data_IF_042682163771
#
_entry.id   IF_042682163771
#
_cell.length_a   1.000
_cell.length_b   1.000
_cell.length_c   1.000
_cell.angle_alpha   90.00
_cell.angle_beta   90.00
_cell.angle_gamma   90.00
#
_symmetry.space_group_name_H-M   'P 1'
#
loop_
_entity.id
_entity.type
_entity.pdbx_description
1 polymer ?
#
# COMPACT_ATOMS: atom_id res chain seq x y z
N UNK A 1 4.01 18.55 -2.58
CA UNK A 1 4.28 17.22 -1.91
C UNK A 1 5.71 17.34 -1.63
N UNK A 2 5.24 17.63 0.15
CA UNK A 2 6.52 17.21 1.04
C UNK A 2 7.11 15.71 1.44
N UNK A 3 8.10 15.56 1.02
CA UNK A 3 8.91 13.99 1.10
C UNK A 3 9.83 14.20 2.58
N UNK A 4 9.32 13.89 3.92
CA UNK A 4 9.94 14.13 4.40
C UNK A 4 11.26 12.73 4.91
N UNK A 5 12.67 13.00 4.67
CA UNK A 5 13.82 12.04 4.49
C UNK A 5 13.32 10.91 5.64
N UNK A 6 13.38 11.62 6.70
CA UNK A 6 12.95 10.42 7.82
C UNK A 6 12.39 9.28 8.41
N UNK A 7 11.02 9.65 7.33
CA UNK A 7 10.19 8.68 7.75
C UNK A 7 9.47 8.34 6.53
N UNK A 8 9.56 7.02 6.47
CA UNK A 8 9.20 5.78 5.18
C UNK A 8 7.89 5.68 5.31
N UNK A 9 6.81 6.74 5.19
CA UNK A 9 5.60 6.98 5.23
C UNK A 9 4.76 7.99 4.08
N UNK A 10 3.97 6.97 3.43
CA UNK A 10 3.30 7.60 2.10
C UNK A 10 1.34 7.55 2.90
N UNK A 11 1.11 9.02 2.69
CA UNK A 11 -0.14 9.22 3.12
C UNK A 11 -0.96 9.61 1.56
N UNK A 12 -2.24 7.93 1.88
CA UNK A 12 -3.09 7.97 0.64
C UNK A 12 -4.25 8.43 0.36
N UNK A 13 -4.61 10.04 -0.11
CA UNK A 13 -6.05 10.15 0.06
C UNK A 13 -6.80 10.94 1.59
N UNK A 14 -5.43 11.45 2.32
CA UNK A 14 -5.22 11.84 3.40
C UNK A 14 -5.93 10.78 5.00
N UNK A 15 -6.27 9.45 4.48
CA UNK A 15 -6.98 8.44 5.38
C UNK A 15 -5.78 7.50 5.58
N UNK A 16 -5.11 6.82 4.49
CA UNK A 16 -4.26 5.59 4.54
C UNK A 16 -2.92 6.12 4.79
N UNK A 17 -2.16 5.73 6.07
CA UNK A 17 -1.00 5.76 6.16
C UNK A 17 -0.48 4.73 6.35
N UNK A 18 0.54 4.54 5.23
CA UNK A 18 1.46 3.00 4.69
C UNK A 18 2.93 3.32 5.43
N UNK A 19 3.64 2.16 5.66
CA UNK A 19 4.91 2.56 5.45
C UNK A 19 5.49 2.16 4.10
N UNK A 20 6.59 3.02 3.76
CA UNK A 20 6.87 2.52 2.15
C UNK A 20 7.49 4.06 1.71
N UNK A 21 8.09 3.78 0.93
CA UNK A 21 8.42 4.84 -0.29
C UNK A 21 7.62 4.83 -1.89
N UNK A 22 7.93 5.63 -2.24
CA UNK A 22 7.40 6.07 -3.72
C UNK A 22 8.47 5.21 -4.48
N UNK A 23 8.47 4.52 -5.26
CA UNK A 23 9.32 3.76 -6.36
C UNK A 23 9.70 4.72 -7.49
N UNK A 24 10.58 5.56 -7.43
CA UNK A 24 11.08 6.58 -8.53
C UNK A 24 11.00 6.30 -10.20
N UNK A 25 11.49 4.62 -10.50
CA UNK A 25 11.89 4.47 -11.38
C UNK A 25 10.17 3.52 -12.19
N UNK A 26 9.37 3.83 -11.58
CA UNK A 26 8.55 2.20 -12.01
C UNK A 26 7.02 3.46 -11.86
N UNK A 27 6.52 2.91 -12.58
CA UNK A 27 4.74 3.97 -12.92
C UNK A 27 3.77 2.44 -13.14
N UNK A 28 2.47 2.71 -12.92
CA UNK A 28 1.63 1.52 -13.15
C UNK A 28 1.65 1.80 -14.66
N UNK A 29 1.37 0.17 -15.28
CA UNK A 29 1.15 0.35 -17.20
C UNK A 29 0.01 0.87 -16.86
N UNK A 30 -1.23 1.21 -15.85
CA UNK A 30 -2.92 0.87 -16.36
C UNK A 30 -3.12 2.51 -16.21
N UNK A 31 -2.62 3.15 -15.05
CA UNK A 31 -2.69 4.93 -14.98
C UNK A 31 -1.71 5.75 -15.14
N UNK A 32 -0.26 5.36 -15.25
CA UNK A 32 0.60 6.22 -15.20
C UNK A 32 1.27 6.69 -14.18
N UNK A 33 0.54 6.59 -13.07
CA UNK A 33 0.90 6.85 -11.61
C UNK A 33 1.87 6.40 -11.02
N UNK A 34 2.43 7.01 -10.25
CA UNK A 34 3.60 6.48 -9.11
C UNK A 34 3.10 4.66 -8.61
N UNK A 35 4.16 4.44 -8.37
CA UNK A 35 4.51 3.50 -7.78
C UNK A 35 4.61 3.26 -6.16
N UNK A 36 4.47 2.58 -5.63
CA UNK A 36 4.08 2.25 -3.56
C UNK A 36 4.94 0.97 -3.83
N UNK A 37 6.26 1.06 -2.78
CA UNK A 37 6.73 -0.10 -2.03
C UNK A 37 5.98 0.03 -0.76
N UNK A 38 5.33 -0.79 -0.30
CA UNK A 38 4.79 -1.28 1.46
C UNK A 38 5.36 -2.32 2.37
N UNK A 39 6.02 -1.52 2.85
CA UNK A 39 6.89 -2.30 3.71
C UNK A 39 6.25 -3.65 4.81
N UNK A 40 5.33 -3.06 4.94
CA UNK A 40 4.54 -4.35 5.52
C UNK A 40 4.29 -5.73 4.69
N UNK A 41 4.20 -5.20 3.42
CA UNK A 41 3.77 -6.83 2.52
C UNK A 41 5.29 -6.93 1.70
N UNK A 42 6.41 -6.30 2.26
CA UNK A 42 7.39 -6.59 0.63
C UNK A 42 6.98 -6.40 -0.90
N UNK A 43 6.16 -5.27 -0.95
CA UNK A 43 5.51 -5.71 -2.04
C UNK A 43 5.14 -4.22 -2.81
N UNK A 44 5.19 -3.71 -4.04
CA UNK A 44 4.84 -2.84 -4.86
C UNK A 44 3.24 -2.79 -5.06
N UNK A 45 2.92 -1.46 -4.46
CA UNK A 45 1.06 -1.52 -5.66
C UNK A 45 0.61 -0.41 -5.86
N UNK A 46 -0.09 0.00 -6.83
CA UNK A 46 -0.22 1.25 -7.52
C UNK A 46 -1.91 1.78 -6.55
N UNK A 47 -1.62 2.91 -6.31
CA UNK A 47 -2.29 3.22 -4.84
C UNK A 47 -4.05 3.67 -5.20
N UNK A 48 -3.38 4.20 -6.97
CA UNK A 48 -4.89 4.84 -7.73
C UNK A 48 -5.46 3.71 -7.95
N UNK A 49 -4.99 2.60 -8.96
CA UNK A 49 -6.00 1.31 -9.16
C UNK A 49 -6.16 0.68 -7.71
N UNK A 50 -5.28 1.02 -7.08
CA UNK A 50 -5.82 0.46 -5.79
C UNK A 50 -5.28 -1.28 -6.02
N UNK A 51 -4.55 -1.84 -6.64
CA UNK A 51 -3.79 -2.79 -7.15
C UNK A 51 -1.96 -3.01 -6.97
N UNK A 52 -1.76 -4.78 -6.59
CA UNK A 52 -1.06 -5.19 -6.52
C UNK A 52 0.28 -5.18 -7.75
N UNK A 53 1.24 -5.44 -8.15
CA UNK A 53 1.90 -5.00 -9.27
C UNK A 53 2.39 -6.44 -9.04
N UNK A 54 2.77 -7.45 -8.61
CA UNK A 54 2.88 -8.45 -8.41
C UNK A 54 2.15 -9.77 -7.63
N UNK A 55 1.96 -10.92 -8.48
CA UNK A 55 0.97 -11.81 -7.42
C UNK A 55 1.97 -12.22 -5.97
N UNK A 56 1.27 -13.21 -4.97
CA UNK A 56 2.02 -13.10 -3.96
C UNK A 56 2.48 -14.51 -4.42
N UNK A 57 3.70 -14.56 -3.71
CA UNK A 57 4.50 -16.02 -3.60
C UNK A 57 3.53 -17.26 -3.14
N UNK A 58 3.42 -17.95 -3.96
CA UNK A 58 2.81 -19.66 -3.98
C UNK A 58 2.72 -20.12 -2.44
N UNK A 59 3.66 -19.66 -1.76
CA UNK A 59 4.19 -19.99 0.37
C UNK A 59 2.83 -19.66 0.63
N UNK A 60 2.01 -20.38 1.25
CA UNK A 60 0.85 -20.11 2.02
C UNK A 60 1.34 -19.60 3.40
N UNK A 61 2.81 -20.00 3.78
CA UNK A 61 3.51 -19.47 5.20
C UNK A 61 4.43 -18.27 5.22
N UNK A 62 4.52 -17.60 4.17
CA UNK A 62 4.92 -16.19 3.94
C UNK A 62 4.33 -15.52 4.90
N UNK A 63 5.28 -14.92 5.58
CA UNK A 63 5.17 -14.19 6.73
C UNK A 63 4.33 -12.71 6.05
N UNK A 64 5.31 -12.27 4.66
CA UNK A 64 4.61 -10.83 4.00
C UNK A 64 3.67 -11.46 2.97
N UNK A 65 3.43 -12.61 2.63
CA UNK A 65 2.34 -12.85 1.41
C UNK A 65 1.04 -13.36 2.21
N UNK A 66 1.23 -14.19 3.02
CA UNK A 66 -0.06 -14.79 3.93
C UNK A 66 -1.00 -14.27 4.58
N UNK A 67 -0.61 -12.64 4.96
CA UNK A 67 -1.35 -11.92 5.70
C UNK A 67 -1.82 -11.11 4.65
N UNK A 68 -1.50 -10.77 3.33
CA UNK A 68 -1.43 -9.65 2.45
C UNK A 68 -2.76 -9.53 1.63
N UNK A 69 -3.74 -8.52 1.90
CA UNK A 69 -5.09 -8.86 1.43
C UNK A 69 -5.25 -9.06 0.26
N UNK A 70 -6.64 -8.95 -0.73
CA UNK A 70 -6.65 -9.39 -1.61
C UNK A 70 -6.36 -7.80 -2.82
N UNK A 71 -6.85 -6.39 -2.29
CA UNK A 71 -6.05 -5.05 -2.50
C UNK A 71 -5.52 -4.62 -1.53
N UNK A 72 -4.12 -3.68 -2.04
CA UNK A 72 -3.52 -2.99 -0.92
C UNK A 72 -3.92 -2.05 -0.41
N UNK A 73 -5.14 -1.10 -0.40
CA UNK A 73 -6.19 -0.31 0.37
C UNK A 73 -7.26 -0.82 0.92
N UNK A 74 -7.21 -2.33 1.11
CA UNK A 74 -8.76 -2.75 2.07
C UNK A 74 -8.79 -3.16 3.08
N UNK A 75 -7.15 -2.38 3.87
CA UNK A 75 -7.32 -2.19 5.32
C UNK A 75 -7.93 -1.07 5.50
N UNK A 76 -8.82 -0.62 5.77
CA UNK A 76 -9.64 0.08 6.66
C UNK A 76 -9.04 0.40 7.78
N UNK A 77 -8.01 1.66 7.82
CA UNK A 77 -7.34 1.91 9.00
C UNK A 77 -8.51 2.02 10.23
N UNK A 78 -7.82 1.55 11.66
CA UNK A 78 -8.70 1.81 12.84
C UNK A 78 -9.88 2.73 12.80
N UNK A 79 -9.07 3.82 12.26
CA UNK A 79 -10.01 4.86 12.20
C UNK A 79 -11.44 4.61 11.75
N UNK A 80 -11.85 4.02 10.82
CA UNK A 80 -12.83 3.41 10.02
C UNK A 80 -13.81 2.67 11.68
N UNK A 81 -13.18 1.98 12.30
CA UNK A 81 -14.41 1.19 13.16
C UNK A 81 -15.04 2.49 14.35
N UNK A 82 -14.33 3.32 14.54
CA UNK A 82 -14.64 4.52 15.42
C UNK A 82 -15.51 5.25 15.20
N UNK A 83 -16.29 5.25 13.66
CA UNK A 83 -17.51 6.13 13.36
C UNK A 83 -18.34 5.34 12.45
N UNK A 84 -18.45 4.25 12.44
CA UNK A 84 -20.02 2.96 12.52
C UNK A 84 -20.70 2.66 13.24
N UNK A 85 -20.39 3.46 14.73
CA UNK A 85 -21.42 3.40 16.06
C UNK A 85 -21.70 4.51 16.46
N UNK A 86 -22.30 5.44 16.14
CA UNK A 86 -22.77 6.26 16.21
C UNK A 86 -23.70 6.99 15.22
#
# INVERSE_FOLDING_TARGET
MKVNKKERKIIVDNYFQIGGVIVGNKKCEKCENAIIYYDRYDHEFCAYCNTWLKAACGDLTCYFCGNRPSKPLEVRTLADRENESE
#
